data_IF_209961009180
#
_entry.id   IF_209961009180
#
_cell.length_a   1.000
_cell.length_b   1.000
_cell.length_c   1.000
_cell.angle_alpha   90.00
_cell.angle_beta   90.00
_cell.angle_gamma   90.00
#
_symmetry.space_group_name_H-M   'P 1'
#
loop_
_entity.id
_entity.type
_entity.pdbx_description
1 polymer ?
#
# COMPACT_ATOMS: atom_id res chain seq x y z
N UNK A 1 -3.21 9.93 -16.23
CA UNK A 1 -1.66 9.57 -15.60
C UNK A 1 -0.37 8.54 -16.97
N UNK A 2 0.73 9.46 -16.63
CA UNK A 2 1.56 9.01 -17.84
C UNK A 2 2.75 8.79 -17.03
N UNK A 3 4.05 7.95 -17.02
CA UNK A 3 4.95 7.60 -16.01
C UNK A 3 6.17 7.80 -17.42
N UNK A 4 7.34 7.87 -16.35
CA UNK A 4 8.84 8.09 -17.14
C UNK A 4 9.68 7.36 -17.36
N UNK A 5 10.53 6.52 -18.10
CA UNK A 5 11.60 5.84 -18.00
C UNK A 5 12.37 6.41 -17.00
N UNK A 6 12.71 5.05 -15.65
CA UNK A 6 13.26 5.62 -14.62
C UNK A 6 12.60 5.92 -13.42
N UNK A 7 10.96 6.18 -13.72
CA UNK A 7 9.80 6.00 -12.29
C UNK A 7 9.61 4.80 -11.73
N UNK A 8 9.88 4.88 -10.44
CA UNK A 8 9.60 3.96 -9.71
C UNK A 8 7.58 3.91 -9.81
N UNK A 9 6.95 2.99 -9.67
CA UNK A 9 5.76 2.75 -9.59
C UNK A 9 4.99 1.75 -8.96
N UNK A 10 4.27 1.63 -8.30
CA UNK A 10 3.63 0.29 -7.86
C UNK A 10 2.65 -0.14 -8.69
N UNK A 11 3.01 -1.80 -8.47
CA UNK A 11 2.06 -2.91 -8.87
C UNK A 11 1.04 -3.59 -8.18
N UNK A 12 0.23 -3.26 -8.07
CA UNK A 12 -0.81 -3.62 -7.20
C UNK A 12 -0.85 -5.27 -6.94
N UNK A 13 -0.39 -5.81 -5.56
CA UNK A 13 -0.18 -7.09 -5.77
C UNK A 13 0.89 -7.86 -6.46
N UNK A 14 1.93 -7.13 -6.99
CA UNK A 14 3.40 -7.47 -7.73
C UNK A 14 4.51 -6.65 -7.04
N UNK A 15 4.19 -5.69 -6.14
CA UNK A 15 5.04 -4.75 -5.48
C UNK A 15 5.63 -3.70 -6.33
N UNK A 16 6.61 -3.21 -6.18
CA UNK A 16 7.42 -1.69 -7.09
C UNK A 16 8.06 -2.26 -7.80
N UNK A 17 7.92 -1.67 -9.04
CA UNK A 17 8.83 -1.68 -10.41
C UNK A 17 9.33 -0.64 -10.74
N UNK A 18 10.21 -0.50 -11.51
CA UNK A 18 11.26 0.54 -12.27
C UNK A 18 10.37 0.37 -14.01
N UNK A 19 9.83 1.60 -14.21
CA UNK A 19 9.55 1.67 -16.07
C UNK A 19 10.81 1.67 -16.52
N UNK A 20 11.46 0.42 -17.28
CA UNK A 20 12.61 0.51 -17.60
C UNK A 20 12.48 1.01 -19.07
N UNK A 21 11.65 0.43 -19.64
CA UNK A 21 11.49 1.20 -21.43
C UNK A 21 9.82 1.51 -21.33
N UNK A 22 9.68 2.19 -22.94
CA UNK A 22 8.33 2.26 -23.47
C UNK A 22 8.44 1.83 -24.84
N UNK A 23 7.34 0.24 -25.08
CA UNK A 23 7.92 0.29 -26.63
C UNK A 23 6.80 0.31 -26.89
N UNK A 24 6.54 0.38 -28.18
CA UNK A 24 5.24 0.28 -29.08
C UNK A 24 4.85 -0.76 -30.05
N UNK A 25 3.70 -1.44 -29.68
CA UNK A 25 3.61 -2.44 -30.54
C UNK A 25 2.58 -2.59 -31.46
N UNK A 26 3.04 -3.26 -32.84
CA UNK A 26 1.81 -2.88 -33.74
C UNK A 26 0.46 -4.24 -33.70
N UNK A 27 -0.39 -4.21 -33.87
CA UNK A 27 -1.56 -5.47 -33.34
C UNK A 27 -2.19 -4.94 -35.04
N UNK A 28 -1.88 -5.63 -36.17
CA UNK A 28 -2.59 -5.49 -37.19
C UNK A 28 -2.75 -4.16 -37.78
N UNK A 29 -3.63 -3.31 -37.76
CA UNK A 29 -3.46 -1.63 -38.57
C UNK A 29 -3.15 -1.00 -37.00
N UNK A 30 -3.86 -1.54 -35.81
CA UNK A 30 -3.47 -0.37 -34.65
C UNK A 30 -2.03 -0.65 -33.84
N UNK A 31 -1.69 0.53 -33.07
CA UNK A 31 -0.47 0.75 -32.32
C UNK A 31 -0.81 0.72 -31.09
N UNK A 32 -0.18 0.48 -30.23
CA UNK A 32 -0.14 0.86 -28.81
C UNK A 32 0.89 0.23 -28.08
N UNK A 33 0.84 1.34 -26.94
CA UNK A 33 2.39 1.74 -26.23
C UNK A 33 2.16 0.78 -25.01
N UNK A 34 3.43 -0.13 -24.47
CA UNK A 34 3.48 -0.20 -23.51
C UNK A 34 4.62 0.29 -22.29
N UNK A 35 4.43 -0.10 -21.08
CA UNK A 35 5.33 0.03 -20.36
C UNK A 35 5.95 -0.91 -19.76
N UNK A 36 7.50 -1.20 -20.15
CA UNK A 36 8.23 -2.18 -19.72
C UNK A 36 8.54 -2.16 -18.16
N UNK A 37 8.14 -2.86 -17.33
CA UNK A 37 8.10 -2.69 -15.88
C UNK A 37 8.75 -3.96 -15.81
N UNK A 38 10.46 -3.43 -14.16
CA UNK A 38 11.30 -4.81 -13.70
C UNK A 38 11.04 -4.63 -11.96
N UNK A 39 10.94 -5.42 -12.09
CA UNK A 39 10.43 -5.57 -10.30
C UNK A 39 11.88 -6.52 -9.88
N UNK A 40 11.95 -6.06 -8.77
CA UNK A 40 13.06 -6.47 -7.74
C UNK A 40 14.97 -6.41 -8.73
N UNK A 41 15.33 -7.61 -7.86
CA UNK A 41 16.87 -7.95 -8.63
C UNK A 41 16.85 -9.21 -9.44
N UNK A 42 15.40 -9.88 -9.33
CA UNK A 42 15.50 -11.18 -10.28
C UNK A 42 15.42 -10.82 -11.62
N UNK A 43 15.16 -9.63 -12.37
CA UNK A 43 14.96 -9.35 -13.70
C UNK A 43 13.59 -9.89 -13.83
N UNK A 44 12.89 -9.81 -13.50
CA UNK A 44 11.12 -10.32 -13.58
C UNK A 44 10.65 -9.07 -14.79
N UNK A 45 10.11 -9.20 -15.41
CA UNK A 45 9.26 -7.65 -16.64
C UNK A 45 8.18 -7.88 -16.83
N UNK A 46 7.33 -6.86 -16.81
CA UNK A 46 5.83 -7.20 -16.99
C UNK A 46 5.79 -6.40 -18.21
N UNK A 47 5.07 -6.37 -19.30
CA UNK A 47 4.63 -5.31 -20.03
C UNK A 47 3.63 -5.23 -19.70
N UNK A 48 2.93 -3.68 -19.66
CA UNK A 48 1.46 -3.26 -19.45
C UNK A 48 1.17 -2.21 -20.33
N UNK A 49 0.22 -2.67 -20.70
CA UNK A 49 -0.71 -1.32 -22.14
C UNK A 49 -0.84 -0.23 -20.93
N UNK A 50 -0.22 1.40 -21.85
CA UNK A 50 -1.08 1.89 -21.68
C UNK A 50 -2.18 2.51 -21.14
N UNK A 51 -3.22 1.65 -22.16
CA UNK A 51 -4.57 1.74 -22.47
C UNK A 51 -5.10 0.97 -20.66
N UNK A 52 -4.23 -0.21 -20.14
CA UNK A 52 -4.60 -0.84 -19.05
C UNK A 52 -4.02 -0.20 -18.03
N UNK A 53 -3.26 0.70 -17.81
CA UNK A 53 -2.60 1.02 -16.61
C UNK A 53 -3.07 1.52 -15.50
N UNK A 54 -4.25 2.11 -15.82
CA UNK A 54 -5.23 2.56 -14.67
C UNK A 54 -5.83 1.58 -14.34
N UNK A 55 -6.68 0.60 -15.23
CA UNK A 55 -7.51 -0.50 -14.61
C UNK A 55 -6.70 -1.14 -13.78
N UNK A 56 -5.23 -1.46 -13.91
CA UNK A 56 -3.98 -2.72 -13.02
C UNK A 56 -3.86 -1.98 -11.91
N UNK A 57 -4.19 -0.40 -12.18
CA UNK A 57 -3.82 0.62 -10.70
C UNK A 57 -2.28 0.90 -10.59
N UNK A 58 -2.17 0.77 -11.73
CA UNK A 58 -0.25 1.27 -11.52
C UNK A 58 -0.43 2.90 -11.11
N UNK A 59 0.81 2.98 -10.35
CA UNK A 59 0.50 4.52 -9.72
C UNK A 59 1.96 4.31 -9.08
N UNK A 60 2.02 5.62 -8.61
CA UNK A 60 3.31 6.13 -8.52
C UNK A 60 3.65 6.16 -7.09
N UNK A 61 5.07 6.01 -6.35
CA UNK A 61 5.52 5.88 -5.20
C UNK A 61 5.08 6.82 -4.17
N UNK A 62 4.33 6.76 -3.32
CA UNK A 62 3.96 7.52 -2.52
C UNK A 62 5.37 8.68 -1.87
N UNK A 63 5.16 9.96 -2.11
CA UNK A 63 5.86 11.17 -1.36
C UNK A 63 6.31 10.87 0.47
N UNK A 64 7.64 11.25 0.59
CA UNK A 64 7.76 10.99 1.65
C UNK A 64 6.89 11.57 2.89
N UNK A 65 6.52 13.23 2.00
CA UNK A 65 5.69 14.27 3.41
C UNK A 65 4.55 13.50 3.54
N UNK A 66 3.65 12.28 2.61
CA UNK A 66 2.49 11.29 2.60
C UNK A 66 2.67 10.52 3.87
N UNK A 67 3.83 10.05 3.95
CA UNK A 67 4.47 9.32 4.90
C UNK A 67 4.83 9.60 5.90
N UNK A 68 4.85 10.99 6.25
CA UNK A 68 5.27 11.69 7.34
C UNK A 68 3.93 11.70 7.94
N UNK A 69 2.82 12.01 6.78
CA UNK A 69 1.81 12.61 7.53
C UNK A 69 0.60 11.18 8.32
N UNK A 70 1.15 9.60 7.55
CA UNK A 70 0.63 8.79 8.13
C UNK A 70 1.33 8.18 9.61
N UNK A 71 2.59 8.23 9.66
CA UNK A 71 3.28 7.67 10.88
C UNK A 71 2.65 9.13 11.68
N UNK A 72 2.45 10.40 11.54
CA UNK A 72 1.94 11.13 12.14
C UNK A 72 0.25 10.82 12.80
N UNK A 73 -0.04 10.34 11.90
CA UNK A 73 -1.73 9.56 11.85
C UNK A 73 -1.63 8.49 13.17
N UNK A 74 -0.70 7.96 13.10
CA UNK A 74 -0.53 6.51 13.91
C UNK A 74 -0.20 6.95 15.39
N UNK A 75 0.63 7.75 15.11
CA UNK A 75 1.05 8.48 16.54
C UNK A 75 0.07 9.31 17.23
N UNK A 76 -0.51 9.85 17.00
CA UNK A 76 -2.07 10.65 17.66
C UNK A 76 -3.36 10.69 16.97
N UNK A 77 -3.46 9.79 16.04
CA UNK A 77 -5.02 9.83 15.70
C UNK A 77 -5.78 8.68 16.54
N UNK A 78 -7.50 8.31 16.82
CA UNK A 78 -7.95 7.65 17.17
C UNK A 78 -9.38 7.70 16.01
N UNK A 79 -9.12 6.22 15.50
CA UNK A 79 -10.37 6.06 15.06
C UNK A 79 -11.43 5.96 14.62
N UNK A 80 -12.92 6.32 14.71
CA UNK A 80 -14.36 6.24 15.01
C UNK A 80 -14.53 4.92 14.47
N UNK A 81 -14.91 3.71 15.25
CA UNK A 81 -15.11 2.26 14.52
C UNK A 81 -15.95 2.04 15.35
N UNK A 82 -17.10 1.55 13.82
CA UNK A 82 -18.18 1.25 14.22
C UNK A 82 -18.40 -0.25 14.93
N UNK A 83 -19.81 -0.57 16.28
CA UNK A 83 -19.85 -1.29 16.96
C UNK A 83 -20.34 -2.86 15.98
N UNK A 84 -20.70 -2.23 15.06
CA UNK A 84 -21.35 -3.75 13.93
C UNK A 84 -19.92 -3.99 13.04
N UNK A 85 -19.93 -5.51 13.76
CA UNK A 85 -18.58 -6.05 12.70
C UNK A 85 -19.10 -6.49 11.29
N UNK A 86 -20.32 -6.13 10.92
CA UNK A 86 -20.35 -6.65 9.21
C UNK A 86 -20.28 -4.63 8.57
N UNK A 87 -20.46 -3.93 9.28
CA UNK A 87 -20.81 -2.49 8.96
C UNK A 87 -19.18 -2.46 8.92
N UNK A 88 -18.09 -2.77 9.71
CA UNK A 88 -16.79 -2.40 10.30
C UNK A 88 -15.74 -2.81 8.66
N UNK A 89 -16.57 -4.73 8.99
CA UNK A 89 -15.66 -5.17 7.81
C UNK A 89 -15.95 -4.67 6.17
N UNK A 90 -17.22 -4.49 5.76
CA UNK A 90 -17.03 -3.77 4.52
C UNK A 90 -16.57 -2.74 4.35
N UNK A 91 -16.60 -1.97 5.09
CA UNK A 91 -15.53 -0.41 5.19
C UNK A 91 -14.10 -0.46 5.22
N UNK A 92 -13.65 -1.39 5.96
CA UNK A 92 -12.16 -2.12 6.06
C UNK A 92 -11.59 -2.40 4.98
N UNK A 93 -12.45 -3.40 3.88
CA UNK A 93 -12.44 -4.03 2.71
C UNK A 93 -12.10 -2.84 1.58
N UNK A 94 -13.56 -1.90 1.76
CA UNK A 94 -13.34 -0.41 0.82
C UNK A 94 -12.02 -0.03 0.86
N UNK A 95 -12.19 0.30 1.80
CA UNK A 95 -10.82 1.25 2.28
C UNK A 95 -9.34 0.52 1.85
N UNK A 96 -9.20 -0.93 2.12
CA UNK A 96 -8.09 -1.23 1.67
C UNK A 96 -8.17 -1.53 -0.08
N UNK A 97 -9.38 -1.84 -0.58
CA UNK A 97 -9.40 -1.74 -2.07
C UNK A 97 -8.90 -0.58 -3.24
N UNK A 98 -9.24 0.39 -2.45
CA UNK A 98 -8.86 1.70 -2.57
C UNK A 98 -7.77 1.94 -3.23
N UNK A 99 -6.75 1.51 -2.42
CA UNK A 99 -5.07 1.40 -2.43
C UNK A 99 -4.58 2.90 -1.91
N UNK A 100 -5.30 3.62 -1.25
CA UNK A 100 -5.36 5.25 -0.53
C UNK A 100 -4.01 4.24 0.54
N UNK A 101 -3.29 4.84 0.94
CA UNK A 101 -2.36 4.60 2.14
C UNK A 101 -3.03 4.92 3.56
N UNK A 102 -3.57 6.50 3.23
CA UNK A 102 -4.10 6.50 4.55
C UNK A 102 -4.97 6.08 5.08
N UNK A 103 -5.67 5.36 4.11
CA UNK A 103 -6.90 4.51 4.54
C UNK A 103 -6.86 3.39 4.71
N UNK A 104 -5.74 2.88 4.54
CA UNK A 104 -4.57 1.72 4.59
C UNK A 104 -4.57 2.10 6.80
N UNK A 105 -3.85 2.73 6.46
CA UNK A 105 -3.37 3.29 7.96
C UNK A 105 -4.72 3.32 9.10
N UNK A 106 -5.72 4.04 8.78
CA UNK A 106 -6.84 4.11 9.56
C UNK A 106 -7.08 2.32 9.67
N UNK A 107 -7.37 1.83 8.65
CA UNK A 107 -7.83 -0.25 8.78
C UNK A 107 -6.83 -0.19 9.52
N UNK A 108 -5.93 -0.30 9.35
CA UNK A 108 -4.75 -1.23 10.61
C UNK A 108 -4.69 -0.45 11.92
N UNK A 109 -5.19 0.74 12.37
CA UNK A 109 -5.12 1.79 13.44
C UNK A 109 -6.28 1.05 13.85
N UNK A 110 -7.18 1.43 13.46
CA UNK A 110 -8.73 0.96 14.28
C UNK A 110 -8.70 -0.47 14.73
N UNK A 111 -8.55 -1.48 13.69
CA UNK A 111 -8.14 -3.43 13.89
C UNK A 111 -7.53 -2.73 15.67
N UNK A 112 -6.40 -2.29 15.67
CA UNK A 112 -5.61 -2.40 16.56
C UNK A 112 -6.64 -1.78 18.01
N UNK A 113 -7.06 -0.74 17.76
CA UNK A 113 -7.68 -0.20 18.68
C UNK A 113 -8.98 -0.92 19.50
N UNK A 114 -9.03 -2.36 18.19
CA UNK A 114 -10.38 -3.05 18.80
C UNK A 114 -9.88 -3.99 19.51
N UNK A 115 -8.39 -4.40 18.97
CA UNK A 115 -7.52 -5.83 19.64
C UNK A 115 -7.42 -5.49 21.36
N UNK A 116 -7.22 -4.05 21.62
CA UNK A 116 -7.13 -3.69 23.04
C UNK A 116 -8.03 -4.37 23.61
N UNK A 117 -9.34 -4.23 23.14
CA UNK A 117 -10.46 -4.75 24.10
C UNK A 117 -10.63 -6.36 23.87
N UNK A 118 -10.78 -7.00 22.33
CA UNK A 118 -10.93 -8.04 22.53
C UNK A 118 -10.22 -9.01 20.73
N UNK A 119 -9.74 -10.08 21.35
CA UNK A 119 -8.66 -10.76 19.87
C UNK A 119 -9.56 -10.42 18.72
N UNK A 120 -8.83 -10.20 17.82
CA UNK A 120 -9.72 -9.91 16.06
C UNK A 120 -10.16 -10.97 15.90
N UNK A 121 -10.84 -11.33 14.74
CA UNK A 121 -11.78 -12.33 14.27
C UNK A 121 -10.60 -12.62 13.28
N UNK A 122 -10.72 -14.05 12.85
CA UNK A 122 -9.71 -14.52 11.52
C UNK A 122 -9.92 -13.67 10.12
N UNK A 123 -11.19 -13.33 9.70
CA UNK A 123 -10.98 -12.23 8.86
C UNK A 123 -10.60 -10.59 9.51
N UNK A 124 -11.22 -10.43 10.59
CA UNK A 124 -10.22 -8.81 10.58
C UNK A 124 -8.49 -9.21 10.85
N UNK A 125 -8.51 -9.97 11.03
CA UNK A 125 -6.98 -10.52 11.56
C UNK A 125 -5.93 -10.17 9.81
N UNK A 126 -6.92 -11.06 9.02
CA UNK A 126 -6.87 -10.73 7.46
C UNK A 126 -6.14 -9.75 6.82
N UNK A 127 -7.15 -8.38 7.47
CA UNK A 127 -7.58 -7.54 6.83
C UNK A 127 -6.57 -6.44 7.59
N UNK A 128 -6.19 -7.04 8.72
CA UNK A 128 -5.06 -6.27 9.78
C UNK A 128 -3.46 -6.67 8.86
N UNK A 129 -2.82 -7.80 8.67
CA UNK A 129 -2.03 -8.66 8.07
C UNK A 129 -1.88 -7.57 6.38
N UNK A 130 -3.22 -7.23 5.80
CA UNK A 130 -3.09 -6.93 4.25
C UNK A 130 -2.42 -5.20 4.55
N UNK A 131 -3.03 -4.35 5.90
CA UNK A 131 -3.10 -3.19 5.86
C UNK A 131 -1.64 -2.58 6.47
N UNK A 132 -1.33 -3.96 7.49
CA UNK A 132 0.51 -3.62 7.55
C UNK A 132 1.40 -4.12 6.70
N UNK A 133 1.00 -5.10 5.55
CA UNK A 133 1.79 -5.04 4.44
C UNK A 133 2.22 -4.08 3.57
N UNK A 134 1.09 -3.58 3.47
CA UNK A 134 0.81 -2.29 2.27
C UNK A 134 1.57 -1.33 3.02
N UNK A 135 1.60 -1.08 4.73
CA UNK A 135 2.24 0.74 5.18
C UNK A 135 3.55 0.17 5.06
N UNK A 136 4.36 -1.03 5.16
CA UNK A 136 5.04 -1.89 5.43
C UNK A 136 6.11 -1.48 4.44
N UNK A 137 5.61 -2.11 3.15
CA UNK A 137 5.72 -1.92 1.82
C UNK A 137 6.25 -0.50 1.40
N UNK A 138 4.87 0.44 1.30
CA UNK A 138 5.23 1.60 1.43
C UNK A 138 6.48 2.55 1.55
N UNK A 139 6.43 2.43 2.98
CA UNK A 139 7.16 3.05 3.69
C UNK A 139 8.32 2.66 3.52
N UNK A 140 8.83 1.20 3.53
CA UNK A 140 10.30 0.52 2.62
C UNK A 140 10.68 1.07 1.57
N UNK A 141 9.96 1.62 0.69
CA UNK A 141 10.26 2.30 -0.71
C UNK A 141 10.28 3.84 -0.77
N UNK A 142 9.39 4.25 -0.14
CA UNK A 142 9.27 5.78 0.28
C UNK A 142 10.63 6.44 0.46
N UNK A 143 11.06 5.80 1.77
CA UNK A 143 11.97 6.40 2.35
C UNK A 143 13.53 5.35 2.34
N UNK A 144 13.29 4.57 0.91
CA UNK A 144 14.73 3.64 0.70
C UNK A 144 15.08 3.01 1.96
N UNK A 145 14.67 2.06 2.73
CA UNK A 145 14.88 1.41 3.81
C UNK A 145 14.10 -0.17 4.36
N UNK A 146 14.97 -1.14 4.33
CA UNK A 146 14.42 -2.39 4.26
C UNK A 146 13.10 -2.15 5.28
N UNK A 147 12.24 -3.29 4.74
CA UNK A 147 10.56 -3.32 5.40
C UNK A 147 11.14 -3.65 6.96
N UNK A 148 11.88 -4.73 7.57
CA UNK A 148 12.27 -4.16 8.97
C UNK A 148 12.48 -3.03 9.49
N UNK A 149 13.15 -2.32 8.80
CA UNK A 149 13.07 -0.64 9.57
C UNK A 149 11.67 0.19 9.45
N UNK A 150 11.08 0.12 8.05
CA UNK A 150 9.65 0.50 7.97
C UNK A 150 8.92 -0.13 9.28
N UNK A 151 8.54 -1.55 9.56
CA UNK A 151 8.27 -2.02 10.65
C UNK A 151 8.26 -1.11 12.41
N UNK A 152 9.80 -1.35 12.25
CA UNK A 152 9.89 -0.18 13.15
C UNK A 152 9.61 1.11 13.49
N UNK A 153 9.45 2.40 12.32
CA UNK A 153 8.79 3.07 12.61
C UNK A 153 7.45 3.14 12.70
N UNK A 154 6.75 2.46 12.27
CA UNK A 154 5.38 1.96 12.45
C UNK A 154 5.47 1.83 14.41
N UNK A 155 6.18 0.86 14.53
CA UNK A 155 5.91 0.24 15.67
C UNK A 155 6.63 1.75 16.86
N UNK A 156 7.51 2.65 16.60
CA UNK A 156 7.62 3.97 17.06
C UNK A 156 6.51 4.97 17.36
N UNK A 157 6.30 4.97 16.10
CA UNK A 157 4.63 5.95 16.23
C UNK A 157 3.48 5.74 16.67
N UNK A 158 3.42 4.54 16.66
CA UNK A 158 2.36 3.61 17.57
C UNK A 158 2.68 3.85 19.29
N UNK A 159 3.99 3.54 19.80
CA UNK A 159 3.98 3.41 20.78
C UNK A 159 3.82 5.48 21.50
N UNK A 160 4.03 6.26 20.58
CA UNK A 160 3.59 7.95 20.97
C UNK A 160 2.30 8.02 21.47
N UNK A 161 1.33 6.60 20.83
CA UNK A 161 -0.21 6.72 20.91
C UNK A 161 -0.55 5.69 21.97
N UNK A 162 0.29 5.25 22.77
CA UNK A 162 0.45 4.14 23.69
C UNK A 162 0.00 2.66 23.38
N UNK A 163 0.19 2.37 22.27
CA UNK A 163 0.07 0.87 21.78
C UNK A 163 1.16 0.21 20.85
N UNK A 164 0.79 -0.61 21.13
CA UNK A 164 1.92 -2.08 20.90
C UNK A 164 1.64 -2.41 20.05
N UNK A 165 2.44 -2.68 18.79
CA UNK A 165 2.16 -3.56 17.60
C UNK A 165 2.55 -5.24 18.31
N UNK A 166 1.67 -5.80 17.87
CA UNK A 166 1.60 -7.25 18.33
C UNK A 166 2.81 -8.05 17.68
N UNK A 167 3.00 -8.94 17.96
CA UNK A 167 4.63 -9.82 17.72
C UNK A 167 3.99 -10.73 16.25
#
# INVERSE_FOLDING_TARGET
>A
MTFRIGEKVVYPNQGVGTIENISTRSFGSAYEKFYLLRFGFGGTTVLVPFSNASNVGLRRVTKDREISRILSFLSNGWCAVSPDWKVRSKQNREKLQSGDLLKAAEVFKSLLQIQLDKPLSFHEKGLFDRARRMLASEISIARNVPEVRAVKMIERALAKAGIALPA
#
